data_IF_407875798600
#
_entry.id   IF_407875798600
#
_cell.length_a   1.000
_cell.length_b   1.000
_cell.length_c   1.000
_cell.angle_alpha   90.00
_cell.angle_beta   90.00
_cell.angle_gamma   90.00
#
_symmetry.space_group_name_H-M   'P 1'
#
loop_
_entity.id
_entity.type
_entity.pdbx_description
1 polymer ?
#
# COMPACT_ATOMS: atom_id res chain seq x y z
N UNK A 1 -19.03 -18.22 -0.23
CA UNK A 1 -18.27 -16.52 -0.68
C UNK A 1 -17.92 -16.11 0.24
N UNK A 2 -16.58 -15.79 0.69
CA UNK A 2 -16.12 -15.28 1.36
C UNK A 2 -16.32 -13.78 0.79
N UNK A 3 -17.57 -13.46 1.50
CA UNK A 3 -17.65 -11.31 1.24
C UNK A 3 -16.16 -10.80 1.99
N UNK A 4 -14.80 -10.62 1.33
CA UNK A 4 -13.78 -9.67 1.55
C UNK A 4 -14.52 -8.50 1.72
N UNK A 5 -13.96 -7.51 2.06
CA UNK A 5 -14.76 -6.56 2.42
C UNK A 5 -13.78 -5.42 0.52
N UNK A 6 -12.89 -5.93 0.34
CA UNK A 6 -12.14 -5.29 -0.84
C UNK A 6 -13.17 -6.28 -1.82
N UNK A 7 -13.58 -5.89 -3.12
CA UNK A 7 -14.20 -6.34 -4.45
C UNK A 7 -12.85 -7.04 -4.95
N UNK A 8 -12.06 -7.73 -4.94
CA UNK A 8 -10.76 -8.61 -4.77
C UNK A 8 -10.68 -9.89 -4.79
N UNK A 9 -10.63 -10.47 -5.89
CA UNK A 9 -9.57 -12.37 -5.25
C UNK A 9 -8.60 -12.34 -6.31
N UNK A 10 -8.28 -13.46 -5.25
CA UNK A 10 -6.85 -14.19 -6.23
C UNK A 10 -7.18 -15.24 -6.64
N UNK A 11 -7.15 -15.48 -8.29
CA UNK A 11 -8.18 -17.12 -8.33
C UNK A 11 -7.11 -18.41 -8.46
N UNK A 12 -5.84 -17.80 -8.79
CA UNK A 12 -4.90 -18.20 -8.60
C UNK A 12 -3.43 -18.50 -8.74
N UNK A 13 -2.44 -18.90 -8.29
CA UNK A 13 -1.18 -18.73 -8.80
C UNK A 13 -0.04 -20.03 -8.83
N UNK A 14 0.80 -19.26 -9.58
CA UNK A 14 1.94 -20.27 -9.65
C UNK A 14 2.85 -19.94 -10.94
N UNK A 15 3.90 -20.83 -11.20
CA UNK A 15 4.82 -20.44 -11.95
C UNK A 15 5.30 -18.99 -12.33
N UNK A 16 5.31 -17.83 -11.29
CA UNK A 16 5.99 -17.09 -11.40
C UNK A 16 4.96 -16.12 -12.17
N UNK A 17 3.67 -16.17 -11.80
CA UNK A 17 2.12 -15.25 -12.21
C UNK A 17 1.17 -15.73 -10.87
N UNK A 18 0.30 -15.13 -11.41
CA UNK A 18 -1.08 -14.61 -10.39
C UNK A 18 -2.31 -14.37 -11.13
N UNK A 19 -3.29 -15.39 -11.24
CA UNK A 19 -4.44 -14.78 -11.91
C UNK A 19 -5.40 -14.01 -10.95
N UNK A 20 -5.85 -12.97 -11.03
CA UNK A 20 -6.52 -12.21 -10.37
C UNK A 20 -7.53 -10.94 -10.75
N UNK A 21 -8.62 -11.17 -9.72
CA UNK A 21 -9.88 -10.26 -10.03
C UNK A 21 -9.94 -8.87 -9.51
N UNK A 22 -9.65 -8.23 -10.06
CA UNK A 22 -10.29 -6.62 -9.83
C UNK A 22 -11.89 -6.11 -10.29
N UNK A 23 -12.64 -6.22 -9.51
CA UNK A 23 -13.93 -5.83 -9.87
C UNK A 23 -14.38 -7.03 -10.48
N UNK A 24 -14.45 -6.36 -12.06
CA UNK A 24 -15.41 -7.07 -13.25
C UNK A 24 -14.08 -7.63 -13.81
N UNK A 25 -12.22 -7.29 -13.37
CA UNK A 25 -11.76 -7.81 -14.52
C UNK A 25 -10.80 -9.06 -13.86
N UNK A 26 -10.86 -9.61 -15.15
CA UNK A 26 -9.80 -10.54 -14.81
C UNK A 26 -8.54 -10.37 -15.92
N UNK A 27 -7.57 -10.91 -14.56
CA UNK A 27 -6.01 -10.44 -15.03
C UNK A 27 -4.77 -11.95 -15.02
N UNK A 28 -3.95 -11.96 -15.76
CA UNK A 28 -2.85 -12.42 -15.92
C UNK A 28 -1.59 -11.29 -15.06
N UNK A 29 -0.74 -11.21 -14.20
CA UNK A 29 0.31 -10.62 -13.97
C UNK A 29 1.52 -11.27 -13.73
N UNK A 30 2.48 -11.14 -13.99
CA UNK A 30 4.37 -11.73 -13.50
C UNK A 30 4.17 -11.26 -11.24
N UNK A 31 4.51 -12.30 -10.77
CA UNK A 31 4.72 -12.28 -9.67
C UNK A 31 5.94 -13.04 -9.31
N UNK A 32 6.88 -12.60 -9.00
CA UNK A 32 7.99 -13.34 -8.39
C UNK A 32 7.90 -14.31 -7.59
N UNK A 33 7.23 -14.03 -6.46
CA UNK A 33 6.69 -14.95 -5.20
C UNK A 33 5.68 -15.90 -5.10
N UNK A 34 5.21 -16.18 -6.59
CA UNK A 34 4.15 -17.26 -6.68
C UNK A 34 4.80 -18.40 -7.50
N UNK A 35 5.59 -19.06 -6.47
CA UNK A 35 6.20 -20.13 -6.78
C UNK A 35 5.56 -21.44 -6.75
N UNK A 36 5.89 -22.75 -7.29
CA UNK A 36 4.92 -23.66 -7.20
C UNK A 36 4.65 -24.07 -8.89
N UNK A 37 3.66 -24.86 -9.24
CA UNK A 37 2.65 -25.05 -9.99
C UNK A 37 1.09 -24.40 -9.40
N UNK A 38 0.86 -23.88 -10.59
CA UNK A 38 -0.72 -23.25 -10.37
C UNK A 38 -1.72 -24.37 -10.48
N UNK A 39 -2.84 -24.33 -9.79
CA UNK A 39 -3.98 -25.40 -9.63
C UNK A 39 -5.19 -25.79 -10.86
N UNK A 40 -5.09 -24.60 -11.47
CA UNK A 40 -5.70 -24.36 -12.85
C UNK A 40 -5.02 -24.27 -13.99
N UNK A 41 -5.23 -25.02 -15.39
CA UNK A 41 -4.64 -25.46 -15.89
C UNK A 41 -4.52 -24.11 -17.10
N UNK A 42 -3.15 -23.90 -17.85
CA UNK A 42 -3.18 -22.53 -18.71
C UNK A 42 -4.39 -22.67 -19.39
N UNK A 43 -4.75 -23.41 -20.08
CA UNK A 43 -6.30 -22.86 -20.70
C UNK A 43 -7.49 -22.36 -20.31
N UNK A 44 -7.83 -22.59 -18.85
CA UNK A 44 -8.44 -22.14 -18.07
C UNK A 44 -7.97 -20.76 -17.35
N UNK A 45 -6.74 -20.39 -17.17
CA UNK A 45 -6.21 -18.78 -16.97
C UNK A 45 -6.87 -18.09 -18.49
N UNK A 46 -6.16 -18.89 -19.44
CA UNK A 46 -6.57 -18.25 -20.82
C UNK A 46 -7.96 -17.91 -20.91
N UNK A 47 -8.65 -18.55 -20.64
CA UNK A 47 -9.99 -18.39 -20.89
C UNK A 47 -11.01 -17.29 -20.06
N UNK A 48 -10.05 -17.38 -18.89
CA UNK A 48 -10.57 -16.55 -17.66
C UNK A 48 -10.34 -15.13 -17.71
N UNK A 49 -9.49 -14.98 -18.06
CA UNK A 49 -8.04 -13.32 -18.35
C UNK A 49 -8.77 -12.69 -19.32
N UNK A 50 -9.28 -11.97 -19.19
CA UNK A 50 -9.33 -10.58 -20.19
C UNK A 50 -8.30 -9.79 -20.22
N UNK A 51 -7.51 -9.72 -19.28
CA UNK A 51 -6.37 -8.75 -19.17
C UNK A 51 -4.61 -9.43 -19.06
N UNK A 52 -3.78 -9.48 -19.98
CA UNK A 52 -2.59 -9.96 -19.52
C UNK A 52 -1.27 -8.82 -19.54
N UNK A 53 -0.65 -8.83 -18.83
CA UNK A 53 0.52 -8.04 -18.92
C UNK A 53 1.79 -8.98 -19.12
N UNK A 54 2.31 -8.24 -20.51
CA UNK A 54 3.68 -9.02 -20.44
C UNK A 54 4.66 -8.01 -20.55
N UNK A 55 5.64 -8.10 -19.72
CA UNK A 55 7.11 -7.62 -19.55
C UNK A 55 7.88 -8.13 -20.44
N UNK A 56 8.37 -6.90 -20.74
CA UNK A 56 9.11 -6.56 -21.86
C UNK A 56 10.76 -6.07 -21.19
N UNK A 57 10.72 -5.60 -20.10
CA UNK A 57 11.78 -5.42 -19.37
C UNK A 57 11.70 -4.71 -18.29
N UNK A 58 12.54 -4.96 -17.27
CA UNK A 58 12.26 -5.02 -15.49
C UNK A 58 11.23 -4.36 -15.48
N UNK A 59 10.07 -4.55 -14.53
CA UNK A 59 8.88 -3.69 -14.28
C UNK A 59 8.12 -2.97 -15.39
N UNK A 60 8.52 -3.14 -16.67
CA UNK A 60 8.23 -2.44 -17.87
C UNK A 60 7.53 -3.28 -18.60
N UNK A 61 6.30 -2.80 -19.60
CA UNK A 61 5.46 -3.78 -20.33
C UNK A 61 4.38 -3.32 -20.90
N UNK A 62 3.35 -4.08 -21.51
CA UNK A 62 2.20 -3.72 -22.00
C UNK A 62 1.10 -4.76 -21.61
N UNK A 63 -0.20 -4.10 -21.81
CA UNK A 63 -1.38 -4.78 -21.75
C UNK A 63 -1.91 -5.70 -22.90
N UNK A 64 -2.02 -6.72 -23.00
CA UNK A 64 -2.79 -7.87 -23.82
C UNK A 64 -4.17 -7.45 -22.98
N UNK A 65 -5.00 -7.42 -24.47
CA UNK A 65 -6.70 -7.51 -24.23
C UNK A 65 -6.76 -8.58 -25.15
N UNK A 66 -8.09 -9.25 -24.49
CA UNK A 66 -9.25 -10.72 -25.54
C UNK A 66 -9.73 -9.51 -26.57
N UNK A 67 -10.52 -8.34 -25.49
CA UNK A 67 -11.65 -7.95 -26.26
C UNK A 67 -10.97 -6.72 -25.52
N UNK A 68 -12.16 -5.47 -26.47
CA UNK A 68 -12.24 -4.15 -26.02
C UNK A 68 -12.27 -3.70 -25.23
N UNK A 69 -11.07 -3.17 -24.20
CA UNK A 69 -11.66 -3.11 -22.34
C UNK A 69 -11.63 -1.61 -21.85
N UNK A 70 -12.28 -1.39 -21.77
CA UNK A 70 -11.33 -0.09 -21.12
C UNK A 70 -10.37 0.42 -20.39
N UNK A 71 -9.59 0.90 -20.40
CA UNK A 71 -8.41 1.31 -20.06
C UNK A 71 -8.72 1.67 -18.30
N UNK A 72 -9.80 2.34 -18.00
CA UNK A 72 -10.09 2.53 -16.16
C UNK A 72 -11.24 1.74 -15.87
N UNK A 73 -11.30 1.10 -15.01
CA UNK A 73 -12.18 0.63 -14.12
C UNK A 73 -12.22 0.56 -12.74
N UNK A 74 -13.32 0.28 -12.02
CA UNK A 74 -13.20 0.47 -10.38
C UNK A 74 -13.03 -0.88 -9.27
N UNK A 75 -12.53 -0.91 -8.51
CA UNK A 75 -12.65 -1.90 -7.32
C UNK A 75 -13.58 -1.21 -6.18
N UNK A 76 -14.23 -2.14 -5.47
CA UNK A 76 -14.85 -1.47 -4.24
C UNK A 76 -14.28 -1.84 -2.94
N UNK A 77 -13.75 -0.77 -1.84
CA UNK A 77 -13.50 -1.58 -0.43
C UNK A 77 -14.77 -1.46 0.32
N UNK A 78 -15.31 -2.23 0.77
CA UNK A 78 -16.67 -2.06 1.86
C UNK A 78 -16.73 -1.84 3.34
N UNK A 79 -16.22 -1.15 3.45
CA UNK A 79 -15.74 -0.99 5.28
C UNK A 79 -17.11 -0.20 5.94
N UNK A 80 -17.92 -0.53 6.41
CA UNK A 80 -19.26 0.43 6.90
C UNK A 80 -18.64 1.18 8.18
N UNK A 81 -18.74 2.29 8.46
CA UNK A 81 -20.37 3.25 7.31
C UNK A 81 -20.01 3.35 6.20
N UNK A 82 -18.70 3.51 5.12
CA UNK A 82 -18.38 3.55 4.28
C UNK A 82 -18.12 2.91 3.19
N UNK A 83 -17.94 2.64 1.80
CA UNK A 83 -17.50 2.60 0.75
C UNK A 83 -16.86 2.98 -0.03
N UNK A 84 -16.01 2.46 -0.12
CA UNK A 84 -14.58 3.64 -1.27
C UNK A 84 -14.48 2.52 -2.79
N UNK A 85 -14.80 3.80 -3.45
CA UNK A 85 -14.46 3.04 -4.68
C UNK A 85 -13.20 3.66 -5.11
N UNK A 86 -12.36 2.58 -5.63
CA UNK A 86 -10.76 3.01 -6.33
C UNK A 86 -10.84 2.95 -7.76
N UNK A 87 -10.83 3.81 -8.38
CA UNK A 87 -10.31 3.75 -9.76
C UNK A 87 -8.92 2.93 -9.90
N UNK A 88 -8.84 1.79 -11.05
CA UNK A 88 -7.95 1.37 -11.39
C UNK A 88 -7.40 1.30 -13.06
N UNK A 89 -6.22 1.49 -13.75
CA UNK A 89 -5.92 2.14 -14.65
C UNK A 89 -4.75 0.89 -15.37
N UNK A 90 -5.10 0.42 -16.27
CA UNK A 90 -3.66 -0.06 -17.47
C UNK A 90 -2.67 0.99 -17.33
N UNK A 91 -1.18 0.47 -17.31
CA UNK A 91 0.00 1.41 -17.32
C UNK A 91 0.95 0.55 -17.78
N UNK A 92 1.68 1.25 -17.86
CA UNK A 92 3.33 0.45 -18.46
C UNK A 92 3.51 -0.35 -17.56
N UNK A 93 3.39 -0.47 -16.50
CA UNK A 93 3.74 -0.98 -15.35
C UNK A 93 2.56 -2.94 -15.63
N UNK A 94 3.09 -3.48 -14.52
CA UNK A 94 2.27 -4.56 -14.30
C UNK A 94 1.16 -4.05 -12.93
N UNK A 95 1.27 -2.94 -12.39
CA UNK A 95 0.75 -2.17 -11.44
C UNK A 95 -0.43 -2.06 -11.86
N UNK A 96 -2.02 -1.50 -11.37
CA UNK A 96 -3.12 -1.54 -11.61
C UNK A 96 -4.05 -0.34 -11.19
N UNK A 97 -2.93 0.43 -9.96
CA UNK A 97 -3.46 1.26 -8.83
C UNK A 97 -3.81 0.84 -7.57
N UNK A 98 -4.07 -0.78 -7.32
CA UNK A 98 -4.49 -1.29 -6.01
C UNK A 98 -3.45 -2.16 -5.83
N UNK A 99 -3.03 -2.53 -4.31
CA UNK A 99 -2.21 -3.45 -3.94
C UNK A 99 -3.23 -3.93 -2.47
N UNK A 100 -3.94 -5.49 -2.60
CA UNK A 100 -5.10 -5.70 -2.50
C UNK A 100 -4.75 -6.49 -0.83
N UNK A 101 -3.45 -7.35 -0.46
CA UNK A 101 -2.82 -7.62 0.39
C UNK A 101 -2.55 -6.11 1.24
N UNK A 102 -3.02 -4.97 1.01
CA UNK A 102 -2.89 -3.78 2.19
C UNK A 102 -4.45 -3.67 2.84
N UNK A 103 -5.15 -4.67 2.65
CA UNK A 103 -6.29 -4.30 2.84
C UNK A 103 -6.68 -4.56 4.74
N UNK A 104 -5.74 -5.25 5.33
CA UNK A 104 -5.02 -5.37 6.68
C UNK A 104 -5.22 -4.39 7.17
N UNK A 105 -4.54 -3.44 6.32
CA UNK A 105 -3.96 -2.41 6.94
C UNK A 105 -5.54 -1.28 6.82
N UNK A 106 -5.80 -1.23 5.94
CA UNK A 106 -7.04 -0.17 5.73
C UNK A 106 -8.35 -0.42 7.15
N UNK A 107 -8.15 -2.32 7.15
CA UNK A 107 -8.98 -2.68 8.44
C UNK A 107 -8.54 -1.55 9.53
N UNK A 108 -7.70 -1.88 9.97
CA UNK A 108 -7.13 -1.45 11.37
C UNK A 108 -7.28 0.57 10.88
N UNK A 109 -6.56 0.88 10.31
CA UNK A 109 -7.02 2.26 10.42
C UNK A 109 -8.35 2.48 10.39
N UNK A 110 -9.11 2.20 10.09
CA UNK A 110 -10.81 2.44 10.08
C UNK A 110 -11.26 2.06 11.36
N UNK A 111 -10.64 1.07 12.42
CA UNK A 111 -10.85 0.94 13.81
C UNK A 111 -9.72 1.54 14.22
N UNK A 112 -9.00 2.28 14.06
CA UNK A 112 -7.97 3.07 14.99
C UNK A 112 -8.49 4.13 14.75
N UNK A 113 -8.13 4.98 13.79
CA UNK A 113 -8.45 6.52 13.86
C UNK A 113 -9.94 7.00 14.06
N UNK A 114 -9.73 7.94 14.84
CA UNK A 114 -10.69 9.33 14.70
C UNK A 114 -10.73 10.28 14.48
N UNK A 115 -12.27 11.18 14.82
CA UNK A 115 -12.01 12.29 14.07
C UNK A 115 -10.90 13.42 14.54
N UNK A 116 -10.70 13.80 13.85
CA UNK A 116 -9.84 14.74 13.93
C UNK A 116 -8.60 14.72 14.01
N UNK A 117 -8.06 13.03 14.16
CA UNK A 117 -6.58 12.48 14.21
C UNK A 117 -5.78 13.01 12.96
N UNK A 118 -4.68 13.48 13.12
CA UNK A 118 -3.69 13.65 12.54
C UNK A 118 -3.19 12.33 11.58
N UNK A 119 -3.57 12.04 10.37
CA UNK A 119 -2.64 11.13 10.03
C UNK A 119 -1.48 11.70 8.82
N UNK A 120 -0.69 10.73 8.58
CA UNK A 120 0.53 10.88 7.41
C UNK A 120 0.38 9.74 6.51
N UNK A 121 0.43 9.41 5.29
CA UNK A 121 0.96 8.66 4.50
C UNK A 121 1.77 8.98 3.23
N UNK A 122 3.04 8.32 3.57
CA UNK A 122 4.00 8.34 3.20
C UNK A 122 4.18 7.40 1.97
N UNK A 123 5.26 7.64 0.90
CA UNK A 123 4.79 7.11 -0.48
C UNK A 123 3.69 6.35 -0.61
N UNK A 124 2.31 7.17 -0.66
CA UNK A 124 1.07 6.95 -0.45
C UNK A 124 0.55 6.59 -1.83
N UNK A 125 0.98 6.37 -2.95
CA UNK A 125 0.80 5.97 -4.25
C UNK A 125 -0.80 6.54 -4.47
N UNK A 126 -1.68 5.74 -5.18
CA UNK A 126 -3.31 6.29 -5.18
C UNK A 126 -4.05 6.38 -4.31
N UNK A 127 -3.71 6.44 -3.41
CA UNK A 127 -4.29 6.80 -2.01
C UNK A 127 -5.09 6.20 -0.81
N UNK A 128 -5.74 4.60 -1.34
CA UNK A 128 -6.35 3.64 -1.21
C UNK A 128 -6.34 3.89 0.83
N UNK A 129 -5.41 4.03 1.71
CA UNK A 129 -4.92 4.30 3.24
C UNK A 129 -5.49 5.98 3.44
N UNK A 130 -5.08 6.71 2.82
CA UNK A 130 -4.99 8.07 2.64
C UNK A 130 -6.97 7.99 2.50
N UNK A 131 -7.73 7.56 1.62
CA UNK A 131 -8.97 7.44 1.40
C UNK A 131 -9.99 7.31 3.01
N UNK A 132 -9.42 5.47 3.32
CA UNK A 132 -9.65 4.99 4.83
C UNK A 132 -9.52 5.99 5.81
N UNK A 133 -8.16 6.67 6.05
CA UNK A 133 -7.89 7.51 6.93
C UNK A 133 -9.09 8.54 6.47
N UNK A 134 -9.08 9.44 5.83
CA UNK A 134 -9.94 10.37 5.94
C UNK A 134 -11.77 10.38 6.02
N UNK A 135 -11.96 8.78 5.53
CA UNK A 135 -13.25 8.38 5.74
C UNK A 135 -13.50 8.32 7.27
N UNK A 136 -12.88 7.88 7.61
CA UNK A 136 -12.38 7.62 9.49
C UNK A 136 -12.66 8.99 10.69
N UNK A 137 -13.03 10.10 9.39
CA UNK A 137 -12.49 11.55 10.00
C UNK A 137 -11.04 12.06 10.51
N UNK A 138 -10.19 11.52 9.90
CA UNK A 138 -8.75 11.64 9.97
C UNK A 138 -8.81 13.27 9.37
N UNK A 139 -7.41 14.19 9.91
CA UNK A 139 -7.25 14.91 9.21
C UNK A 139 -5.50 14.60 8.35
N UNK A 140 -5.56 14.33 7.11
CA UNK A 140 -4.60 13.44 6.28
C UNK A 140 -3.59 14.26 5.40
N UNK A 141 -2.72 13.54 5.52
CA UNK A 141 -1.51 14.49 4.72
C UNK A 141 -0.78 13.31 3.99
N UNK A 142 -1.72 13.30 2.60
CA UNK A 142 -0.71 12.22 1.62
C UNK A 142 0.48 12.76 0.86
N UNK A 143 1.62 11.97 0.99
CA UNK A 143 2.75 12.46 0.75
C UNK A 143 3.08 11.01 -0.22
N UNK A 144 3.75 11.62 -1.62
CA UNK A 144 3.95 11.32 -2.80
C UNK A 144 4.77 11.95 -3.60
N UNK A 145 6.15 11.12 -3.71
CA UNK A 145 7.18 12.07 -4.66
C UNK A 145 7.01 12.50 -6.49
N UNK A 146 5.77 11.21 -6.85
CA UNK A 146 5.41 11.36 -8.19
C UNK A 146 4.08 12.30 -8.65
N UNK A 147 3.84 13.37 -8.81
CA UNK A 147 2.84 14.33 -9.67
C UNK A 147 1.39 13.63 -10.16
N UNK A 148 2.17 12.93 -11.29
CA UNK A 148 0.61 11.97 -11.49
C UNK A 148 0.36 10.83 -10.95
N UNK A 149 1.16 10.29 -9.80
CA UNK A 149 0.15 9.26 -8.83
C UNK A 149 -0.72 10.13 -7.81
N UNK A 150 -0.39 11.31 -7.37
CA UNK A 150 -0.90 12.21 -6.55
C UNK A 150 -2.45 12.40 -6.91
N UNK A 151 -2.38 12.86 -8.55
CA UNK A 151 -3.30 13.39 -9.33
C UNK A 151 -4.28 12.06 -9.47
N UNK A 152 -4.06 10.54 -9.38
CA UNK A 152 -4.81 10.04 -9.53
C UNK A 152 -5.17 9.43 -8.08
N UNK A 153 -4.10 9.62 -7.23
CA UNK A 153 -5.13 9.76 -5.71
C UNK A 153 -5.95 10.55 -5.15
N UNK A 154 -6.21 11.71 -5.83
CA UNK A 154 -6.93 13.10 -5.90
C UNK A 154 -8.34 12.62 -6.76
N UNK A 155 -8.12 12.15 -7.23
CA UNK A 155 -9.16 11.65 -8.44
C UNK A 155 -9.84 10.30 -8.07
N UNK A 156 -9.35 9.68 -7.14
CA UNK A 156 -9.86 9.00 -5.97
C UNK A 156 -10.96 9.65 -5.00
N UNK A 157 -9.70 10.28 -4.36
CA UNK A 157 -10.81 11.18 -3.50
C UNK A 157 -12.13 11.71 -4.42
N UNK A 158 -12.18 12.60 -5.14
CA UNK A 158 -13.25 13.33 -5.62
C UNK A 158 -14.40 12.38 -6.52
N UNK A 159 -13.96 11.14 -6.83
CA UNK A 159 -14.78 10.29 -6.87
C UNK A 159 -15.73 9.71 -5.33
N UNK A 160 -15.27 10.16 -4.52
CA UNK A 160 -16.03 9.55 -3.14
C UNK A 160 -15.90 10.58 -2.55
N UNK A 161 -16.35 11.74 -3.08
CA UNK A 161 -16.86 13.25 -1.92
C UNK A 161 -15.81 13.39 -1.00
N UNK A 162 -14.75 12.90 -1.08
CA UNK A 162 -13.80 13.19 0.49
C UNK A 162 -12.66 14.76 -0.16
N UNK A 163 -12.70 15.61 0.15
CA UNK A 163 -12.03 16.97 0.13
C UNK A 163 -11.22 17.27 0.99
N UNK A 164 -10.86 16.36 2.49
CA UNK A 164 -10.59 16.81 3.51
C UNK A 164 -8.95 16.26 3.47
N UNK A 165 -7.72 16.16 1.99
CA UNK A 165 -7.15 15.61 2.41
C UNK A 165 -5.53 16.68 1.95
N UNK A 166 -5.02 16.41 2.73
CA UNK A 166 -3.29 17.38 2.39
C UNK A 166 -2.56 16.66 1.22
N UNK A 167 -2.73 17.27 -0.07
CA UNK A 167 -2.14 16.75 -0.72
C UNK A 167 -0.21 17.13 -0.93
N UNK A 168 0.55 16.07 -1.03
CA UNK A 168 1.76 16.86 -0.78
C UNK A 168 2.83 15.91 -1.85
N UNK A 169 3.24 16.70 -2.92
CA UNK A 169 4.47 16.24 -4.09
C UNK A 169 5.55 16.77 -3.46
N UNK A 170 6.20 16.09 -2.64
CA UNK A 170 7.32 16.07 -2.02
C UNK A 170 7.96 14.80 -1.73
N UNK A 171 9.86 14.45 -1.54
CA UNK A 171 10.24 13.55 -1.70
C UNK A 171 9.65 13.19 0.40
N UNK A 172 9.53 11.78 0.66
CA UNK A 172 9.62 11.32 1.91
C UNK A 172 10.47 11.72 3.22
N UNK A 173 11.47 11.77 2.97
CA UNK A 173 12.44 12.22 4.15
C UNK A 173 12.86 13.63 4.13
N UNK A 174 12.72 14.30 2.82
CA UNK A 174 12.15 16.10 3.50
C UNK A 174 11.23 16.41 3.93
N UNK A 175 9.99 15.95 3.42
CA UNK A 175 8.92 16.57 4.03
C UNK A 175 8.99 15.54 5.64
N UNK A 176 9.44 14.85 6.26
CA UNK A 176 9.26 14.59 7.61
C UNK A 176 10.42 14.91 8.34
N UNK A 177 11.77 15.77 7.60
CA UNK A 177 12.71 16.19 8.38
C UNK A 177 12.12 17.94 8.31
N UNK A 178 11.09 18.33 7.35
CA UNK A 178 10.30 19.84 7.61
C UNK A 178 9.77 19.50 8.91
N UNK A 179 8.60 18.65 8.85
CA UNK A 179 7.62 18.30 9.86
C UNK A 179 8.46 18.07 11.31
N UNK A 180 9.15 17.36 11.50
CA UNK A 180 10.26 17.78 12.74
C UNK A 180 10.65 18.92 12.96
N UNK A 181 11.13 20.12 12.51
CA UNK A 181 11.61 21.28 12.20
C UNK A 181 10.71 22.19 12.83
N UNK A 182 9.15 21.83 11.86
CA UNK A 182 8.35 22.36 12.67
C UNK A 182 7.17 21.68 13.95
N UNK A 183 7.68 20.60 14.78
CA UNK A 183 7.49 19.85 15.77
C UNK A 183 5.88 19.90 15.84
N UNK A 184 5.67 19.08 14.41
CA UNK A 184 4.11 18.82 14.17
C UNK A 184 3.87 17.57 14.79
N UNK A 185 2.75 16.66 15.03
CA UNK A 185 2.69 15.32 15.65
C UNK A 185 1.18 15.00 14.76
N UNK A 186 1.72 13.94 14.61
CA UNK A 186 0.93 12.89 14.17
C UNK A 186 0.03 11.52 15.08
N UNK A 187 -1.34 11.07 15.08
CA UNK A 187 -1.85 9.84 15.78
C UNK A 187 -1.70 8.71 14.91
N UNK A 188 -1.41 8.96 13.72
CA UNK A 188 -0.88 7.67 12.75
C UNK A 188 0.22 7.66 11.83
N UNK A 189 0.81 7.26 11.41
CA UNK A 189 2.05 7.54 10.36
C UNK A 189 2.21 5.67 9.48
N UNK A 190 1.79 5.68 7.88
CA UNK A 190 1.96 4.29 7.53
C UNK A 190 3.51 5.06 6.37
N UNK A 191 4.13 3.83 6.24
CA UNK A 191 4.72 3.98 5.00
C UNK A 191 5.25 2.48 4.51
N UNK A 192 5.58 2.86 3.20
CA UNK A 192 5.72 1.73 2.45
C UNK A 192 7.29 2.27 1.68
N UNK A 193 7.77 2.57 1.69
CA UNK A 193 9.19 2.45 1.15
C UNK A 193 9.45 1.91 0.15
N UNK A 194 9.89 2.29 -1.45
CA UNK A 194 10.22 1.42 -2.60
C UNK A 194 11.37 1.18 -1.91
N UNK A 195 12.01 -0.28 -2.66
CA UNK A 195 13.18 -0.79 -2.69
C UNK A 195 13.94 -0.56 -3.15
N UNK A 196 13.79 0.49 -4.18
CA UNK A 196 15.00 1.44 -4.99
C UNK A 196 13.94 2.94 -4.88
N UNK A 197 14.47 3.84 -4.25
CA UNK A 197 14.30 5.45 -4.03
C UNK A 197 15.11 5.96 -5.28
N UNK A 198 14.13 6.48 -6.49
CA UNK A 198 15.52 7.67 -7.14
C UNK A 198 14.94 9.28 -5.96
N UNK A 199 15.77 9.76 -5.00
CA UNK A 199 15.28 10.69 -4.41
C UNK A 199 15.17 12.00 -5.21
N UNK A 200 14.92 13.15 -4.81
CA UNK A 200 14.52 14.17 -6.10
C UNK A 200 16.16 14.74 -6.49
N UNK A 201 17.34 14.55 -6.40
CA UNK A 201 18.40 14.52 -7.25
C UNK A 201 18.72 13.27 -7.95
N UNK A 202 18.17 12.57 -8.56
CA UNK A 202 18.72 11.29 -9.17
C UNK A 202 19.33 9.87 -8.50
N UNK A 203 19.69 10.03 -7.56
CA UNK A 203 20.71 9.22 -6.71
C UNK A 203 19.85 8.25 -6.03
N UNK A 204 20.21 7.09 -6.50
CA UNK A 204 19.50 5.43 -5.94
C UNK A 204 19.93 5.39 -4.44
N UNK A 205 18.73 5.48 -3.87
CA UNK A 205 19.27 4.99 -2.43
C UNK A 205 18.69 3.33 -2.16
N UNK A 206 19.83 2.82 -1.43
CA UNK A 206 19.49 1.88 -0.87
C UNK A 206 18.48 1.30 0.15
N UNK A 207 17.22 0.79 0.37
CA UNK A 207 16.38 1.15 1.29
C UNK A 207 16.66 0.85 2.49
N UNK A 208 17.75 0.11 3.15
CA UNK A 208 18.40 -0.11 4.15
C UNK A 208 18.73 1.01 4.55
N UNK A 209 19.65 1.99 3.70
CA UNK A 209 20.07 3.82 4.75
C UNK A 209 18.87 4.51 4.49
N UNK A 210 17.82 4.55 4.02
CA UNK A 210 16.77 5.17 4.41
C UNK A 210 16.19 5.14 5.25
N UNK A 211 15.87 3.56 5.19
CA UNK A 211 14.56 3.20 6.31
C UNK A 211 15.09 3.70 7.71
N UNK A 212 16.14 3.19 8.41
CA UNK A 212 16.51 3.76 9.57
C UNK A 212 16.26 5.45 9.91
N UNK A 213 16.86 6.04 8.97
CA UNK A 213 16.66 8.24 8.79
C UNK A 213 15.09 8.31 8.92
N UNK A 214 14.25 7.63 8.12
CA UNK A 214 12.45 7.42 8.20
C UNK A 214 12.11 7.05 9.37
N UNK A 215 12.37 6.00 9.98
CA UNK A 215 11.22 5.63 11.52
C UNK A 215 11.96 6.21 11.92
N UNK A 216 13.21 6.54 12.32
CA UNK A 216 13.73 8.01 13.20
C UNK A 216 12.81 9.54 13.15
N UNK A 217 12.59 9.58 12.04
CA UNK A 217 11.93 10.54 11.53
C UNK A 217 10.69 10.23 12.39
N UNK A 218 9.53 9.21 11.97
CA UNK A 218 8.43 8.93 12.04
C UNK A 218 8.06 9.33 13.69
N UNK A 219 9.17 8.28 13.82
CA UNK A 219 8.86 8.32 15.80
C UNK A 219 8.80 9.98 16.40
N UNK A 220 10.14 10.66 16.29
CA UNK A 220 9.93 12.36 16.63
C UNK A 220 8.24 12.94 16.18
N UNK A 221 7.88 12.11 14.88
CA UNK A 221 6.78 12.93 14.65
C UNK A 221 5.39 12.40 15.21
N UNK A 222 5.75 11.04 16.22
CA UNK A 222 4.26 10.35 16.45
C UNK A 222 4.06 11.48 17.83
N UNK A 223 2.75 11.53 17.88
CA UNK A 223 1.97 11.27 19.37
C UNK A 223 2.35 10.28 20.36
N UNK A 224 2.59 10.29 21.81
CA UNK A 224 2.31 9.79 22.50
C UNK A 224 1.06 8.80 22.63
N UNK A 225 1.66 7.48 22.32
CA UNK A 225 0.61 6.34 22.36
C UNK A 225 -0.12 6.14 20.73
N UNK A 226 0.85 7.16 19.64
CA UNK A 226 0.26 7.07 18.28
C UNK A 226 1.41 6.12 17.40
N UNK A 227 0.70 5.00 16.26
CA UNK A 227 1.30 4.36 15.65
C UNK A 227 2.07 4.93 14.43
N UNK A 228 3.00 3.43 14.07
CA UNK A 228 3.45 3.09 13.30
C UNK A 228 3.39 2.36 12.15
N UNK A 229 2.98 2.27 10.90
CA UNK A 229 2.81 0.77 10.05
C UNK A 229 4.07 1.05 9.01
N UNK A 230 4.82 -0.08 9.30
CA UNK A 230 5.65 0.16 8.38
C UNK A 230 6.11 -1.33 7.65
N UNK A 231 5.48 -0.97 6.09
CA UNK A 231 5.58 -2.13 4.91
C UNK A 231 6.81 -2.43 4.11
N UNK A 232 7.22 -3.22 3.86
CA UNK A 232 8.21 -3.56 2.37
C UNK A 232 7.79 -4.63 1.67
N UNK A 233 8.30 -4.80 0.59
CA UNK A 233 8.19 -5.53 -0.74
C UNK A 233 10.12 -5.87 -1.04
N UNK A 234 11.04 -5.42 -0.26
CA UNK A 234 12.39 -5.65 -0.68
C UNK A 234 12.21 -7.38 -0.09
N UNK A 235 13.40 -8.00 -1.05
CA UNK A 235 14.21 -9.07 -0.17
C UNK A 235 14.67 -8.99 0.33
N UNK A 236 15.64 -7.72 0.73
CA UNK A 236 16.89 -7.43 1.64
C UNK A 236 16.41 -7.34 3.11
N UNK A 237 15.34 -7.23 3.10
CA UNK A 237 15.18 -6.36 4.78
C UNK A 237 13.84 -7.55 5.18
N UNK A 238 14.47 -8.28 6.62
CA UNK A 238 12.85 -9.17 7.06
C UNK A 238 12.24 -8.39 8.33
N UNK A 239 11.58 -8.79 8.90
CA UNK A 239 10.83 -8.53 9.91
C UNK A 239 11.46 -8.16 10.90
N UNK A 240 12.37 -9.06 11.18
CA UNK A 240 13.47 -9.10 12.30
C UNK A 240 14.08 -7.61 12.34
N UNK A 241 14.64 -7.45 11.12
CA UNK A 241 15.93 -6.17 11.24
C UNK A 241 14.61 -4.59 11.29
N UNK A 242 13.44 -4.77 10.74
CA UNK A 242 12.22 -3.97 10.59
C UNK A 242 11.97 -3.73 12.32
N UNK A 243 11.61 -4.82 12.69
CA UNK A 243 11.68 -4.71 14.39
C UNK A 243 12.84 -4.23 15.12
N UNK A 244 13.67 -4.35 15.03
CA UNK A 244 15.22 -4.13 15.63
C UNK A 244 15.52 -2.69 15.48
N UNK A 245 14.76 -2.39 14.04
CA UNK A 245 15.19 -0.48 13.90
C UNK A 245 13.98 -0.34 14.37
N UNK A 246 12.53 -0.39 14.92
CA UNK A 246 11.89 0.75 15.45
C UNK A 246 12.14 0.42 17.06
N UNK A 247 12.12 -0.42 17.19
CA UNK A 247 13.21 -0.77 18.80
C UNK A 247 14.14 0.36 19.18
N UNK A 248 15.12 0.23 18.50
CA UNK A 248 16.09 1.10 18.48
C UNK A 248 15.70 2.63 18.46
N UNK A 249 14.74 3.14 17.55
CA UNK A 249 13.87 4.50 17.63
C UNK A 249 12.97 4.59 19.00
N UNK A 250 13.10 3.90 19.94
CA UNK A 250 12.17 3.89 20.74
C UNK A 250 10.56 3.66 20.87
N UNK A 251 10.32 3.14 19.62
CA UNK A 251 8.92 2.58 19.26
C UNK A 251 8.69 1.26 19.75
N UNK A 252 7.55 1.15 20.62
CA UNK A 252 7.47 -0.69 21.07
C UNK A 252 6.49 -1.15 20.09
N UNK A 253 7.32 -2.59 20.04
CA UNK A 253 6.22 -3.64 19.10
C UNK A 253 4.91 -3.91 19.43
N UNK A 254 4.17 -4.07 18.21
CA UNK A 254 2.53 -3.95 18.43
C UNK A 254 2.28 -5.59 18.02
N UNK A 255 2.67 -5.49 16.50
CA UNK A 255 2.41 -6.35 15.64
C UNK A 255 3.65 -6.83 14.58
N UNK A 256 3.59 -7.80 13.76
CA UNK A 256 4.31 -8.27 12.38
C UNK A 256 4.00 -9.38 11.84
N UNK A 257 4.09 -9.47 10.52
CA UNK A 257 3.57 -10.81 9.73
C UNK A 257 4.12 -10.21 8.30
N UNK A 258 3.36 -10.85 7.12
CA UNK A 258 3.52 -10.91 6.14
C UNK A 258 1.66 -10.63 5.80
N UNK A 259 1.81 -9.46 4.63
CA UNK A 259 0.38 -9.17 4.26
C UNK A 259 0.20 -10.28 3.10
N UNK A 260 -0.66 -10.79 2.74
CA UNK A 260 -1.42 -12.31 2.05
C UNK A 260 -2.20 -12.12 1.73
N UNK A 261 -2.91 -12.87 0.24
CA UNK A 261 -3.88 -12.65 -0.34
C UNK A 261 -3.78 -14.03 -0.38
N UNK A 262 -4.69 -14.81 -0.31
CA UNK A 262 -5.91 -15.99 -0.58
C UNK A 262 -6.54 -16.80 -1.33
N UNK A 263 -6.22 -17.58 -2.33
CA UNK A 263 -7.13 -18.24 -3.27
C UNK A 263 -8.16 -18.95 -2.70
N UNK A 264 -9.43 -19.02 -3.28
CA UNK A 264 -10.25 -19.73 -3.13
C UNK A 264 -10.10 -21.01 -2.06
N UNK A 265 -9.31 -21.89 -2.56
CA UNK A 265 -8.78 -22.72 -2.13
C UNK A 265 -8.04 -23.18 -1.18
N UNK A 266 -7.63 -21.95 -0.06
CA UNK A 266 -6.97 -21.46 1.42
C UNK A 266 -5.30 -21.27 0.80
N UNK A 267 -4.80 -21.60 -0.37
CA UNK A 267 -3.38 -21.60 -0.56
C UNK A 267 -3.09 -19.72 -0.33
N UNK A 268 -2.30 -19.49 0.48
CA UNK A 268 -1.92 -18.38 0.87
C UNK A 268 -0.14 -17.79 -0.25
N UNK A 269 -0.81 -16.29 -0.99
CA UNK A 269 0.78 -15.60 -1.37
C UNK A 269 1.22 -15.01 -0.48
N UNK A 270 1.82 -14.86 0.00
CA UNK A 270 2.66 -13.73 0.79
C UNK A 270 3.49 -12.53 -0.07
N UNK A 271 2.80 -11.78 -0.34
CA UNK A 271 3.43 -10.70 -1.05
C UNK A 271 4.46 -9.37 -0.25
N UNK A 272 4.07 -8.73 1.06
CA UNK A 272 4.90 -8.15 1.76
C UNK A 272 4.54 -8.33 2.94
N UNK A 273 6.12 -7.91 3.61
CA UNK A 273 6.45 -7.96 4.92
C UNK A 273 5.86 -6.74 5.67
N UNK A 274 5.83 -6.32 7.31
CA UNK A 274 5.08 -5.49 7.79
C UNK A 274 5.59 -5.53 9.54
N UNK A 275 5.07 -4.39 9.89
CA UNK A 275 5.56 -4.34 11.39
C UNK A 275 4.43 -3.03 11.75
N UNK A 276 4.01 -3.25 12.80
CA UNK A 276 3.33 -2.21 13.55
C UNK A 276 3.63 -1.35 14.90
N UNK A 277 4.44 -0.42 15.76
CA UNK A 277 4.89 -0.04 16.31
C UNK A 277 4.18 1.05 16.95
N UNK A 278 4.17 1.36 17.75
CA UNK A 278 3.80 2.56 19.06
C UNK A 278 4.77 3.44 19.63
N UNK A 279 4.40 5.03 19.88
CA UNK A 279 5.51 5.43 20.37
C UNK A 279 4.52 5.55 21.83
N UNK A 280 6.10 5.25 22.58
CA UNK A 280 5.44 5.22 23.98
C UNK A 280 4.53 6.11 24.53
N UNK A 281 3.59 6.14 25.56
CA UNK A 281 2.61 6.51 26.51
C UNK A 281 3.32 7.53 27.45
N UNK A 282 3.08 8.22 27.55
CA UNK A 282 3.13 9.23 28.69
C UNK A 282 3.30 8.61 29.76
N UNK A 283 3.41 8.51 30.87
CA UNK A 283 3.36 7.30 31.98
C UNK A 283 3.75 8.37 32.70
N UNK A 284 1.88 9.47 32.82
CA UNK A 284 1.95 10.59 33.80
C UNK A 284 2.89 10.13 35.51
N UNK A 285 3.37 11.85 35.30
CA UNK A 285 4.06 11.75 36.81
C UNK A 285 2.99 12.51 37.47
#
# INVERSE_FOLDING_TARGET
MQSGKLNYQLLDFGNGSKLERFGDKVMIRPEILAVGQPKLPESEWNRMATLRFIETEQMRGFWQTSQQEANNWECVYHCPPFHLKLQLRKGINKHVGLFPEQEKHWDFLAGKLQKNDRFLNLFAYTGASSLVAASAGADVYHVDSARSVINWAAGNAQINDISSIHWVCEDALKFTERENKRKHKYHGIIMDPPIFGKGSGGENRKLNDMLNQLISNAGKLLHPGGFLILNTYSPTVDIKTMREICIKNRLEHNDSGWLSVHTPDGRALELSKYVVASASKLTGQ
#
